data_IF_085940284810
#
_entry.id   IF_085940284810
#
_cell.length_a   1.000
_cell.length_b   1.000
_cell.length_c   1.000
_cell.angle_alpha   90.00
_cell.angle_beta   90.00
_cell.angle_gamma   90.00
#
_symmetry.space_group_name_H-M   'P 1'
#
loop_
_entity.id
_entity.type
_entity.pdbx_description
1 polymer ?
#
# COMPACT_ATOMS: atom_id res chain seq x y z
N UNK A 1 -3.67 -25.24 4.46
CA UNK A 1 -2.24 -25.18 5.26
C UNK A 1 -1.05 -25.34 4.15
N UNK A 2 -1.09 -25.67 2.63
CA UNK A 2 -0.18 -25.54 1.60
C UNK A 2 -0.29 -24.28 1.08
N UNK A 3 -1.23 -23.51 0.95
CA UNK A 3 -1.25 -22.03 0.32
C UNK A 3 -0.46 -21.25 1.17
N UNK A 4 -0.49 -21.15 2.60
CA UNK A 4 -0.12 -20.36 3.60
C UNK A 4 1.86 -20.44 3.07
N UNK A 5 1.79 -21.48 3.54
CA UNK A 5 3.51 -21.89 3.24
C UNK A 5 4.31 -21.06 1.86
N UNK A 6 3.40 -21.12 0.71
CA UNK A 6 3.66 -20.54 -0.65
C UNK A 6 3.33 -19.26 -0.56
N UNK A 7 2.90 -18.67 -0.02
CA UNK A 7 2.62 -17.01 0.16
C UNK A 7 3.73 -15.89 0.87
N UNK A 8 3.50 -17.40 2.17
CA UNK A 8 4.86 -16.25 3.52
C UNK A 8 5.98 -16.36 2.78
N UNK A 9 6.56 -17.41 2.18
CA UNK A 9 8.04 -17.56 1.53
C UNK A 9 8.38 -16.68 0.13
N UNK A 10 6.95 -15.97 -0.55
CA UNK A 10 7.06 -15.27 -1.25
C UNK A 10 7.16 -13.79 -0.80
N UNK A 11 6.69 -13.27 0.18
CA UNK A 11 6.40 -12.05 0.66
C UNK A 11 7.66 -11.75 1.56
N UNK A 12 7.90 -12.53 2.50
CA UNK A 12 9.48 -12.14 2.82
C UNK A 12 10.48 -12.18 2.54
N UNK A 13 10.81 -13.13 1.06
CA UNK A 13 11.74 -12.91 0.29
C UNK A 13 11.51 -11.77 -0.85
N UNK A 14 10.24 -10.99 -0.96
CA UNK A 14 9.93 -10.13 -1.71
C UNK A 14 10.94 -9.21 -1.36
N UNK A 15 9.95 -8.68 0.06
CA UNK A 15 10.86 -7.26 1.13
C UNK A 15 12.27 -7.20 0.94
N UNK A 16 12.43 -8.36 1.54
CA UNK A 16 14.04 -8.34 1.11
C UNK A 16 15.29 -8.82 0.17
N UNK A 17 14.15 -9.01 -1.04
CA UNK A 17 14.97 -9.22 -2.30
C UNK A 17 14.94 -7.82 -3.07
N UNK A 18 14.34 -6.46 -2.21
CA UNK A 18 14.26 -5.27 -2.50
C UNK A 18 15.01 -4.35 -2.07
N UNK A 19 15.13 -4.46 -0.83
CA UNK A 19 16.27 -4.30 -0.03
C UNK A 19 17.81 -4.87 -0.49
N UNK A 20 18.24 -6.22 -0.57
CA UNK A 20 18.92 -6.79 -1.43
C UNK A 20 19.47 -6.49 -2.11
N UNK A 21 18.24 -6.36 -3.14
CA UNK A 21 18.27 -5.98 -5.06
C UNK A 21 18.88 -4.76 -5.01
N UNK A 22 18.66 -3.47 -4.46
CA UNK A 22 18.83 -2.52 -3.80
C UNK A 22 20.44 -2.13 -3.70
N UNK A 23 21.12 -2.86 -2.81
CA UNK A 23 22.42 -3.57 -2.15
C UNK A 23 23.20 -4.20 -3.45
N UNK A 24 22.98 -5.27 -4.00
CA UNK A 24 23.59 -6.10 -4.76
C UNK A 24 24.00 -4.69 -6.18
N UNK A 25 22.85 -4.00 -6.81
CA UNK A 25 22.55 -3.37 -7.47
C UNK A 25 24.50 -2.13 -7.28
N UNK A 26 24.39 -1.26 -6.03
CA UNK A 26 25.47 -0.48 -5.52
C UNK A 26 27.00 -1.63 -5.70
N UNK A 27 27.05 -3.00 -5.55
CA UNK A 27 28.24 -3.72 -5.93
C UNK A 27 28.27 -3.75 -7.35
N UNK A 28 27.22 -3.33 -8.23
CA UNK A 28 27.62 -4.09 -10.10
C UNK A 28 27.89 -3.34 -10.63
N UNK A 29 27.98 -1.54 -10.36
CA UNK A 29 28.31 -0.60 -11.21
C UNK A 29 29.57 -0.32 -11.68
N UNK A 30 29.89 -1.39 -12.67
CA UNK A 30 31.08 -0.96 -13.72
C UNK A 30 30.54 -1.06 -15.13
N UNK A 31 30.54 -0.51 -15.82
CA UNK A 31 30.37 -0.19 -17.46
C UNK A 31 30.30 -0.69 -17.92
N UNK A 32 29.30 -1.00 -18.92
CA UNK A 32 29.52 -0.67 -20.51
C UNK A 32 27.70 -0.52 -21.26
N UNK A 33 28.05 0.39 -22.10
CA UNK A 33 26.98 0.71 -23.16
C UNK A 33 27.56 0.19 -24.47
N UNK A 34 25.88 -0.79 -25.42
CA UNK A 34 26.47 -0.31 -26.38
C UNK A 34 24.83 -0.56 -27.19
N UNK A 35 24.89 0.85 -27.77
CA UNK A 35 23.24 1.18 -28.63
C UNK A 35 23.65 0.53 -29.85
N UNK A 36 22.10 -0.13 -30.38
CA UNK A 36 22.29 0.15 -31.74
C UNK A 36 20.64 0.32 -31.65
N UNK A 37 20.75 1.66 -32.78
CA UNK A 37 19.78 2.35 -33.37
C UNK A 37 19.16 1.43 -34.70
N UNK A 38 17.89 1.33 -34.52
CA UNK A 38 17.10 1.00 -35.63
C UNK A 38 15.87 2.59 -36.04
N UNK A 39 15.81 2.90 -37.02
CA UNK A 39 14.47 3.97 -36.31
C UNK A 39 13.32 3.09 -37.41
N UNK A 40 12.50 3.25 -36.88
CA UNK A 40 11.02 2.87 -37.52
C UNK A 40 10.15 3.66 -36.99
N UNK A 41 9.94 5.05 -37.44
CA UNK A 41 8.75 5.98 -36.86
C UNK A 41 7.64 5.11 -37.67
N UNK A 42 6.96 5.12 -36.45
CA UNK A 42 5.29 4.98 -36.44
C UNK A 42 4.92 5.79 -35.84
N UNK A 43 3.97 6.84 -35.83
CA UNK A 43 3.34 7.86 -35.63
C UNK A 43 2.04 7.15 -34.72
N UNK A 44 2.61 7.40 -33.73
CA UNK A 44 1.97 6.69 -32.62
C UNK A 44 1.72 8.04 -31.57
N UNK A 45 0.38 8.83 -31.77
CA UNK A 45 0.10 9.60 -31.09
C UNK A 45 0.76 9.79 -29.95
N UNK A 46 1.80 10.42 -29.45
CA UNK A 46 1.87 10.84 -28.41
C UNK A 46 1.67 11.31 -27.10
N UNK A 47 0.57 10.45 -26.39
CA UNK A 47 0.70 10.66 -25.31
C UNK A 47 1.70 10.64 -24.33
N UNK A 48 1.74 11.74 -23.56
CA UNK A 48 2.77 12.07 -22.96
C UNK A 48 2.53 11.00 -21.72
N UNK A 49 2.78 9.97 -21.08
CA UNK A 49 2.78 9.93 -19.77
C UNK A 49 2.98 10.28 -18.56
N UNK A 50 1.71 10.63 -17.63
CA UNK A 50 1.15 11.31 -17.04
C UNK A 50 1.91 11.30 -15.77
N UNK A 51 2.70 11.74 -15.54
CA UNK A 51 3.30 10.85 -13.76
C UNK A 51 2.77 11.68 -12.79
N UNK A 52 2.36 10.92 -12.26
CA UNK A 52 1.60 11.22 -10.36
C UNK A 52 2.55 11.28 -8.85
N UNK A 53 3.85 10.08 -9.35
CA UNK A 53 4.42 9.90 -8.12
C UNK A 53 6.04 9.83 -8.53
N UNK A 54 7.31 10.03 -7.49
CA UNK A 54 8.43 9.58 -7.75
C UNK A 54 8.77 10.76 -9.04
N UNK A 55 8.59 11.97 -8.58
CA UNK A 55 9.15 12.77 -9.66
C UNK A 55 10.83 13.11 -9.77
N UNK A 56 11.09 13.87 -11.29
CA UNK A 56 12.54 14.10 -10.67
C UNK A 56 12.54 15.80 -10.08
N UNK A 57 13.90 15.66 -9.29
CA UNK A 57 14.15 16.58 -8.60
C UNK A 57 15.90 16.57 -8.92
N UNK A 58 15.99 17.77 -8.78
CA UNK A 58 17.48 18.32 -9.16
C UNK A 58 18.89 17.69 -7.67
N UNK A 59 19.99 17.57 -7.94
CA UNK A 59 21.15 17.77 -7.14
C UNK A 59 21.54 18.00 -6.17
N UNK A 60 21.13 19.58 -6.69
CA UNK A 60 21.15 20.71 -5.73
C UNK A 60 20.29 20.70 -4.48
N UNK A 61 18.69 20.73 -5.32
CA UNK A 61 17.75 20.10 -4.22
C UNK A 61 17.66 19.34 -2.79
N UNK A 62 18.58 18.18 -3.70
CA UNK A 62 18.45 16.91 -2.67
C UNK A 62 20.01 17.61 -1.55
N UNK A 63 21.00 18.19 -1.81
CA UNK A 63 22.00 18.28 -1.29
C UNK A 63 21.51 19.68 -0.17
N UNK A 64 20.75 20.28 -0.45
CA UNK A 64 20.19 21.28 0.23
C UNK A 64 18.89 21.10 1.26
N UNK A 65 18.94 19.83 1.19
CA UNK A 65 17.74 18.90 1.85
C UNK A 65 18.60 17.71 2.35
N UNK A 66 20.03 17.56 2.73
CA UNK A 66 20.47 16.64 3.71
C UNK A 66 20.93 15.38 3.01
N UNK A 67 20.68 15.04 1.78
CA UNK A 67 20.94 14.27 0.60
C UNK A 67 21.91 14.27 -0.20
N UNK A 68 23.14 14.11 -0.26
CA UNK A 68 24.37 14.03 -0.60
C UNK A 68 24.35 13.12 -1.73
N UNK A 69 25.47 12.65 -2.50
CA UNK A 69 25.88 11.82 -4.10
C UNK A 69 24.92 10.55 -3.80
N UNK A 70 25.27 9.94 -2.24
CA UNK A 70 25.28 8.49 -2.68
C UNK A 70 23.80 8.14 -1.73
N UNK A 71 23.06 9.70 -1.25
CA UNK A 71 21.57 9.35 -0.95
C UNK A 71 21.13 9.41 -2.39
N UNK A 72 21.35 10.69 -3.03
CA UNK A 72 21.10 10.81 -4.53
C UNK A 72 20.70 9.85 -5.70
N UNK A 73 22.13 8.99 -5.93
CA UNK A 73 21.82 7.44 -6.25
C UNK A 73 21.20 6.88 -6.27
N UNK A 74 21.31 6.54 -4.67
CA UNK A 74 19.83 5.50 -4.00
C UNK A 74 18.50 5.68 -4.30
N UNK A 75 18.00 7.18 -4.11
CA UNK A 75 16.61 7.35 -4.68
C UNK A 75 16.36 7.40 -5.92
N UNK A 76 17.74 7.33 -6.86
CA UNK A 76 17.39 7.32 -8.43
C UNK A 76 17.08 6.41 -8.41
N UNK A 77 17.49 4.84 -8.15
CA UNK A 77 17.54 3.91 -8.35
C UNK A 77 16.27 3.19 -7.82
N UNK A 78 15.75 3.91 -6.65
CA UNK A 78 14.72 3.27 -5.67
C UNK A 78 13.39 3.52 -6.34
N UNK A 79 13.06 4.23 -7.35
CA UNK A 79 12.44 5.41 -8.39
C UNK A 79 12.02 4.34 -9.01
N UNK A 80 12.87 3.54 -9.48
CA UNK A 80 12.71 2.81 -10.59
C UNK A 80 12.02 1.14 -10.49
N UNK A 81 12.55 1.14 -9.46
CA UNK A 81 11.78 -0.20 -8.24
C UNK A 81 10.03 0.02 -8.05
N UNK A 82 9.82 1.25 -7.75
CA UNK A 82 8.52 1.67 -7.47
C UNK A 82 7.76 2.01 -8.89
N UNK A 83 8.73 2.60 -10.06
CA UNK A 83 7.95 2.35 -11.36
C UNK A 83 7.22 0.58 -11.33
N UNK A 84 7.78 0.02 -11.49
CA UNK A 84 7.12 -1.36 -11.40
C UNK A 84 5.79 -1.32 -10.53
N UNK A 85 5.84 -1.17 -9.83
CA UNK A 85 4.25 -1.35 -8.86
C UNK A 85 3.13 -0.25 -8.54
N UNK A 86 3.66 0.74 -9.57
CA UNK A 86 2.63 2.08 -9.80
C UNK A 86 2.45 2.88 -11.22
N UNK A 87 3.60 2.32 -12.06
CA UNK A 87 3.48 2.73 -13.24
C UNK A 87 3.87 3.75 -13.10
N UNK A 88 4.52 4.57 -14.63
CA UNK A 88 4.93 5.91 -15.02
C UNK A 88 3.79 6.72 -15.65
N UNK A 89 2.61 6.33 -15.97
CA UNK A 89 1.37 6.64 -16.76
C UNK A 89 0.51 6.73 -15.72
N UNK A 90 -0.26 7.99 -15.34
CA UNK A 90 -1.50 7.85 -14.20
C UNK A 90 -2.43 8.50 -15.13
N UNK A 91 -3.63 8.02 -14.88
CA UNK A 91 -4.78 8.30 -15.18
C UNK A 91 -5.63 9.22 -14.85
N UNK A 92 -5.41 10.78 -14.60
CA UNK A 92 -6.04 11.94 -13.78
C UNK A 92 -7.47 11.94 -13.66
N UNK A 93 -8.18 11.81 -15.13
CA UNK A 93 -9.45 11.60 -15.40
C UNK A 93 -9.86 10.47 -14.94
N UNK A 94 -9.68 9.37 -14.39
CA UNK A 94 -10.05 8.61 -13.77
C UNK A 94 -10.32 8.39 -12.40
N UNK A 95 -8.52 8.50 -11.59
CA UNK A 95 -8.19 8.89 -10.21
C UNK A 95 -9.51 10.17 -9.63
N UNK A 96 -9.44 11.51 -10.41
CA UNK A 96 -10.23 12.71 -9.77
C UNK A 96 -11.27 11.85 -9.15
N UNK A 97 -11.92 12.82 -7.85
CA UNK A 97 -13.30 12.72 -7.86
C UNK A 97 -14.66 12.28 -8.02
N UNK A 98 -15.36 11.38 -8.53
CA UNK A 98 -16.05 11.53 -9.65
C UNK A 98 -17.64 12.37 -8.90
N UNK A 99 -18.04 12.95 -10.01
CA UNK A 99 -18.78 14.47 -9.66
C UNK A 99 -19.85 13.92 -8.95
N UNK A 100 -20.58 12.52 -8.53
CA UNK A 100 -21.78 12.04 -8.04
C UNK A 100 -21.16 11.90 -6.56
N UNK A 101 -20.16 11.63 -6.81
CA UNK A 101 -19.63 12.01 -4.58
C UNK A 101 -19.89 13.04 -3.99
N UNK A 102 -20.45 12.87 -2.64
CA UNK A 102 -20.64 13.64 -1.56
C UNK A 102 -20.55 13.39 -0.80
N UNK A 103 -19.82 13.87 0.34
CA UNK A 103 -19.13 13.62 1.73
C UNK A 103 -20.47 13.29 2.62
N UNK A 104 -21.44 14.12 1.98
CA UNK A 104 -22.55 13.78 3.90
C UNK A 104 -24.10 13.19 3.05
N UNK A 105 -24.27 12.35 1.81
CA UNK A 105 -25.30 11.84 1.68
C UNK A 105 -24.82 10.33 0.71
N UNK A 106 -23.28 10.22 -0.12
CA UNK A 106 -23.07 9.10 -0.60
C UNK A 106 -22.60 7.90 0.59
N UNK A 107 -23.22 6.34 0.00
CA UNK A 107 -23.47 5.57 1.07
C UNK A 107 -22.03 4.99 0.74
N UNK A 108 -21.08 4.22 1.65
CA UNK A 108 -20.22 3.37 1.50
C UNK A 108 -20.56 2.24 0.99
N UNK A 109 -20.01 1.99 -0.18
CA UNK A 109 -20.02 0.66 -1.04
C UNK A 109 -20.60 1.29 -2.14
N UNK A 110 -21.36 2.25 -2.57
CA UNK A 110 -21.64 2.76 -4.02
C UNK A 110 -20.18 2.70 -4.80
N UNK A 111 -20.67 2.57 -5.98
CA UNK A 111 -19.81 2.64 -7.08
C UNK A 111 -19.72 4.16 -7.80
N UNK A 112 -18.94 4.60 -7.98
CA UNK A 112 -19.02 5.70 -8.37
C UNK A 112 -18.48 5.82 -9.67
N UNK A 113 -16.98 4.81 -10.13
CA UNK A 113 -16.74 4.95 -11.74
C UNK A 113 -16.27 3.68 -11.59
N UNK A 114 -16.38 3.22 -13.11
CA UNK A 114 -16.12 1.56 -13.59
C UNK A 114 -14.98 1.99 -14.96
N UNK A 115 -13.70 1.10 -14.99
CA UNK A 115 -13.17 1.50 -16.23
C UNK A 115 -12.46 -0.03 -16.18
N UNK A 116 -12.87 -0.67 -18.05
CA UNK A 116 -11.86 -2.05 -17.89
C UNK A 116 -10.23 -1.35 -18.26
N UNK A 117 -9.73 -2.25 -17.97
CA UNK A 117 -8.15 -2.28 -18.12
C UNK A 117 -7.86 -2.72 -19.48
N UNK A 118 -7.09 -2.02 -20.15
CA UNK A 118 -5.92 -2.57 -21.06
C UNK A 118 -5.22 -3.79 -21.00
N UNK A 119 -5.33 -5.14 -21.16
CA UNK A 119 -4.74 -6.35 -21.01
C UNK A 119 -3.38 -6.19 -21.65
N UNK A 120 -2.96 -5.27 -22.70
CA UNK A 120 -1.35 -4.99 -23.41
C UNK A 120 -0.79 -4.08 -22.69
N UNK A 121 -1.40 -3.43 -21.45
CA UNK A 121 -0.79 -2.80 -20.46
C UNK A 121 -0.32 -2.78 -19.00
N UNK A 122 -1.10 -4.64 -18.67
CA UNK A 122 -0.96 -4.90 -17.49
C UNK A 122 -0.10 -6.06 -17.64
N UNK A 123 0.70 -6.07 -16.51
CA UNK A 123 2.08 -7.18 -16.26
C UNK A 123 1.67 -8.34 -15.41
N UNK A 124 -0.07 -9.25 -16.22
CA UNK A 124 -0.56 -10.12 -15.22
C UNK A 124 -0.81 -11.48 -15.82
N UNK A 125 -0.84 -12.28 -15.53
CA UNK A 125 -1.49 -13.47 -16.08
C UNK A 125 -2.06 -13.51 -17.50
N UNK A 126 -2.18 -13.68 -18.56
CA UNK A 126 -2.83 -13.73 -19.94
C UNK A 126 -4.37 -14.30 -19.87
N UNK A 127 -5.53 -13.63 -20.43
CA UNK A 127 -6.97 -13.63 -20.19
C UNK A 127 -6.92 -13.11 -18.61
N UNK A 128 -6.40 -12.87 -18.06
CA UNK A 128 -7.03 -11.73 -16.71
C UNK A 128 -8.23 -10.88 -17.36
N UNK A 129 -8.91 -10.79 -16.98
CA UNK A 129 -9.60 -9.19 -17.33
C UNK A 129 -10.03 -8.46 -16.22
N UNK A 130 -9.28 -7.11 -15.83
CA UNK A 130 -9.28 -6.56 -15.09
C UNK A 130 -9.97 -5.02 -15.06
N UNK A 131 -10.80 -4.43 -14.07
CA UNK A 131 -11.58 -3.26 -14.52
C UNK A 131 -10.99 -2.59 -12.91
N UNK A 132 -10.71 -1.38 -13.40
CA UNK A 132 -10.23 -0.37 -12.28
C UNK A 132 -11.49 0.03 -11.59
N UNK A 133 -11.62 0.33 -10.35
CA UNK A 133 -13.19 1.05 -9.53
C UNK A 133 -12.69 2.30 -9.19
N UNK A 134 -13.74 3.58 -8.68
CA UNK A 134 -13.83 4.21 -7.53
C UNK A 134 -15.04 3.75 -6.73
N UNK A 135 -15.10 3.99 -5.99
CA UNK A 135 -16.17 3.53 -4.98
C UNK A 135 -16.24 4.60 -3.57
N UNK A 136 -17.49 4.13 -2.71
CA UNK A 136 -17.25 5.22 -1.78
C UNK A 136 -17.24 4.30 -0.13
N UNK A 137 -16.06 4.66 0.52
CA UNK A 137 -15.68 4.02 1.93
C UNK A 137 -16.02 4.93 2.97
N UNK A 138 -15.37 4.76 4.05
CA UNK A 138 -15.46 5.58 4.98
C UNK A 138 -13.96 5.45 6.16
N UNK A 139 -13.57 7.05 6.07
CA UNK A 139 -12.36 7.00 6.95
C UNK A 139 -12.81 7.17 8.74
N UNK A 140 -11.45 7.15 9.62
CA UNK A 140 -11.74 6.80 10.86
C UNK A 140 -12.18 8.02 11.84
N UNK A 141 -12.68 9.03 10.63
CA UNK A 141 -13.30 10.48 11.35
C UNK A 141 -14.49 9.81 11.18
N UNK A 142 -15.35 8.94 10.32
CA UNK A 142 -16.59 8.34 10.18
C UNK A 142 -17.30 9.29 8.66
N UNK A 143 -16.44 10.11 8.55
CA UNK A 143 -17.09 10.55 6.94
C UNK A 143 -17.07 9.64 5.55
N UNK A 144 -17.99 9.98 4.69
CA UNK A 144 -17.40 9.23 3.16
C UNK A 144 -16.57 9.84 2.28
N UNK A 145 -15.63 9.05 2.11
CA UNK A 145 -14.68 8.85 1.27
C UNK A 145 -14.61 8.36 -0.04
N UNK A 146 -13.99 8.87 -1.19
CA UNK A 146 -14.11 8.50 -2.14
C UNK A 146 -12.85 7.44 -2.08
N UNK A 147 -12.81 6.63 -2.97
CA UNK A 147 -11.56 5.52 -2.57
C UNK A 147 -11.28 4.28 -4.08
N UNK A 148 -10.35 4.26 -4.66
CA UNK A 148 -9.91 3.53 -5.62
C UNK A 148 -9.73 1.82 -5.61
N UNK A 149 -9.57 1.31 -6.49
CA UNK A 149 -8.92 -0.33 -6.46
C UNK A 149 -9.37 -1.01 -7.97
N UNK A 150 -9.33 -1.62 -7.75
CA UNK A 150 -9.12 -2.74 -8.71
C UNK A 150 -10.05 -3.96 -8.45
N UNK A 151 -10.92 -4.78 -9.95
CA UNK A 151 -11.27 -6.12 -9.83
C UNK A 151 -10.96 -7.04 -10.72
N UNK A 152 -10.27 -7.97 -10.44
CA UNK A 152 -9.31 -9.35 -11.42
C UNK A 152 -10.53 -10.02 -11.62
N UNK A 153 -10.41 -10.48 -13.00
CA UNK A 153 -11.51 -11.73 -12.98
C UNK A 153 -10.34 -13.15 -13.42
N UNK A 154 -10.24 -14.12 -13.30
CA UNK A 154 -9.44 -15.15 -13.39
C UNK A 154 -10.26 -15.97 -14.90
N UNK A 155 -8.84 -16.47 -15.68
CA UNK A 155 -8.81 -16.93 -17.31
C UNK A 155 -10.02 -17.91 -17.04
N UNK A 156 -10.11 -18.46 -15.77
CA UNK A 156 -10.73 -20.31 -16.09
C UNK A 156 -12.27 -19.96 -15.84
N UNK A 157 -13.10 -20.25 -16.27
CA UNK A 157 -14.30 -20.25 -16.14
C UNK A 157 -15.02 -20.92 -15.14
N UNK A 158 -16.16 -20.02 -14.49
CA UNK A 158 -16.77 -20.17 -12.97
C UNK A 158 -17.19 -21.71 -12.83
N UNK A 159 -16.73 -22.28 -11.93
CA UNK A 159 -17.46 -24.02 -11.43
C UNK A 159 -19.13 -23.43 -11.84
N UNK A 160 -19.09 -22.83 -10.81
CA UNK A 160 -20.64 -22.94 -11.08
C UNK A 160 -21.62 -21.26 -11.06
N UNK A 161 -21.14 -20.92 -12.07
CA UNK A 161 -21.85 -19.92 -12.84
C UNK A 161 -20.84 -18.71 -12.31
N UNK A 162 -20.72 -18.90 -10.95
CA UNK A 162 -19.62 -17.97 -10.20
C UNK A 162 -18.40 -18.02 -9.47
N UNK A 163 -17.62 -16.92 -9.72
CA UNK A 163 -16.02 -16.71 -8.88
C UNK A 163 -16.03 -16.80 -7.66
N UNK A 164 -15.80 -17.88 -6.91
CA UNK A 164 -15.15 -17.29 -5.25
C UNK A 164 -14.46 -16.08 -5.29
N UNK A 165 -14.95 -15.55 -4.56
CA UNK A 165 -14.18 -14.05 -4.46
C UNK A 165 -13.17 -13.56 -2.99
N UNK A 166 -12.13 -12.73 -3.33
CA UNK A 166 -11.64 -12.88 -2.63
C UNK A 166 -11.28 -10.95 -2.78
N UNK A 167 -11.12 -10.84 -1.06
CA UNK A 167 -10.67 -9.20 -1.25
C UNK A 167 -9.15 -9.32 -0.44
N UNK A 168 -8.15 -9.16 -1.22
CA UNK A 168 -6.79 -8.45 -1.52
C UNK A 168 -6.71 -6.93 -0.83
N UNK A 169 -5.59 -7.13 -0.19
CA UNK A 169 -5.45 -6.10 0.88
C UNK A 169 -3.72 -6.32 0.79
N UNK A 170 -3.51 -4.92 0.20
CA UNK A 170 -1.73 -4.57 -0.29
C UNK A 170 -0.76 -4.30 0.68
N UNK A 171 0.61 -4.24 0.67
CA UNK A 171 1.25 -3.93 1.63
C UNK A 171 1.32 -2.96 1.30
N UNK A 172 2.76 -2.07 2.04
CA UNK A 172 3.29 -0.63 1.73
C UNK A 172 3.43 -0.40 0.52
N UNK A 173 3.08 0.39 -0.34
CA UNK A 173 2.96 0.62 -1.63
C UNK A 173 3.53 2.69 -1.65
N UNK A 174 3.23 3.65 -0.21
CA UNK A 174 3.46 4.56 -0.55
C UNK A 174 2.42 5.13 0.02
N UNK A 175 3.07 6.62 0.41
CA UNK A 175 1.84 7.89 1.03
C UNK A 175 1.26 9.23 0.46
N UNK A 176 1.74 9.34 -0.82
CA UNK A 176 1.32 9.89 -1.84
C UNK A 176 0.02 9.29 -2.53
N UNK A 177 -0.86 10.18 -3.31
CA UNK A 177 -1.83 9.80 -3.75
C UNK A 177 -1.64 8.86 -5.32
N UNK A 178 0.05 9.30 -6.03
CA UNK A 178 0.27 8.70 -7.57
C UNK A 178 1.06 7.05 -6.99
N UNK A 179 0.96 6.79 -5.55
CA UNK A 179 1.48 5.69 -5.24
C UNK A 179 0.22 4.10 -5.50
N UNK A 180 -0.53 4.92 -6.49
CA UNK A 180 -1.71 3.70 -6.05
C UNK A 180 -1.80 2.22 -6.59
N UNK A 181 -1.65 0.82 -6.17
CA UNK A 181 -1.92 0.12 -6.44
C UNK A 181 -2.61 -0.07 -8.12
N UNK A 182 -3.72 0.29 -8.29
CA UNK A 182 -4.66 0.10 -9.40
C UNK A 182 -3.67 0.82 -10.24
N UNK A 183 -3.43 1.64 -10.40
CA UNK A 183 -2.35 2.43 -11.32
C UNK A 183 -1.05 1.86 -11.80
N UNK A 184 -0.45 0.77 -11.26
CA UNK A 184 0.73 0.10 -11.74
C UNK A 184 0.42 -0.99 -13.16
N UNK A 185 1.56 -1.22 -13.97
CA UNK A 185 1.08 -2.36 -14.44
C UNK A 185 0.96 -3.78 -13.89
N UNK A 186 1.43 -4.17 -12.44
CA UNK A 186 1.06 -5.33 -12.07
C UNK A 186 0.20 -5.30 -11.44
N UNK A 187 -0.37 -4.04 -10.82
CA UNK A 187 -1.85 -4.20 -9.88
C UNK A 187 -1.09 -4.40 -8.79
N UNK A 188 0.02 -3.47 -8.14
CA UNK A 188 1.55 -3.82 -6.73
C UNK A 188 2.15 -4.91 -7.09
N UNK A 189 2.15 -5.66 -6.39
CA UNK A 189 3.02 -6.97 -6.88
C UNK A 189 2.36 -8.34 -7.32
N UNK A 190 2.17 -8.81 -8.49
CA UNK A 190 1.73 -9.68 -9.16
C UNK A 190 2.03 -10.65 -8.11
N UNK A 191 3.08 -10.86 -8.14
CA UNK A 191 2.78 -12.61 -7.13
C UNK A 191 2.39 -12.69 -5.43
N UNK A 192 1.82 -11.45 -5.22
CA UNK A 192 0.91 -11.52 -3.94
C UNK A 192 -0.17 -11.85 -4.20
N UNK A 193 -0.82 -11.52 -5.36
CA UNK A 193 -2.37 -11.80 -6.02
C UNK A 193 -2.56 -13.12 -6.86
N UNK A 194 -1.32 -13.38 -7.78
CA UNK A 194 -1.28 -14.26 -8.78
C UNK A 194 -1.88 -15.68 -8.31
N UNK A 195 -1.22 -16.17 -6.78
CA UNK A 195 -2.10 -17.67 -6.73
C UNK A 195 -3.24 -17.24 -6.54
N UNK A 196 -4.30 -16.46 -6.61
CA UNK A 196 -5.78 -16.15 -6.15
C UNK A 196 -6.15 -16.48 -7.65
N UNK A 197 -5.51 -16.03 -8.72
CA UNK A 197 -6.56 -16.15 -9.77
C UNK A 197 -5.42 -16.89 -10.99
N UNK A 198 -4.81 -17.82 -10.76
CA UNK A 198 -4.17 -19.37 -10.86
C UNK A 198 -5.28 -20.43 -10.27
N UNK A 199 -5.75 -20.16 -9.51
CA UNK A 199 -7.16 -20.69 -8.68
C UNK A 199 -8.19 -20.35 -8.83
N UNK A 200 -8.74 -19.67 -9.62
CA UNK A 200 -9.71 -19.22 -10.27
C UNK A 200 -10.57 -18.68 -9.19
N UNK A 201 -9.89 -17.57 -8.71
CA UNK A 201 -10.58 -16.76 -7.43
C UNK A 201 -10.75 -14.93 -8.12
N UNK A 202 -12.01 -14.52 -8.04
CA UNK A 202 -11.77 -13.11 -8.39
C UNK A 202 -11.31 -12.66 -7.33
N UNK A 203 -10.98 -11.81 -7.51
CA UNK A 203 -10.16 -10.63 -6.64
C UNK A 203 -10.33 -9.13 -6.94
N UNK A 204 -10.73 -8.86 -5.69
CA UNK A 204 -11.76 -6.84 -5.41
C UNK A 204 -10.17 -6.50 -4.26
N UNK A 205 -9.38 -5.59 -4.63
CA UNK A 205 -8.64 -4.92 -4.19
C UNK A 205 -8.92 -3.23 -3.80
N UNK A 206 -8.23 -3.08 -2.63
CA UNK A 206 -8.45 -1.42 -2.86
C UNK A 206 -6.95 -0.79 -2.59
N UNK A 207 -7.32 0.97 -3.51
CA UNK A 207 -5.24 1.31 -3.20
C UNK A 207 -5.63 1.83 -1.55
N UNK A 208 -6.81 2.12 -0.74
CA UNK A 208 -6.75 2.67 0.36
C UNK A 208 -7.16 4.16 -0.10
N UNK A 209 -7.70 4.50 1.22
CA UNK A 209 -8.13 6.20 1.23
C UNK A 209 -7.03 7.02 0.81
N UNK A 210 -6.67 7.55 0.21
CA UNK A 210 -5.68 8.91 -0.46
C UNK A 210 -4.61 7.89 -0.90
N UNK A 211 -4.75 6.87 -1.66
CA UNK A 211 -4.43 6.55 -2.94
C UNK A 211 -5.06 6.65 -3.91
N UNK A 212 -4.37 7.25 -5.13
CA UNK A 212 -5.10 7.12 -6.24
C UNK A 212 -5.82 8.42 -6.75
N UNK A 213 -6.26 8.40 -5.34
CA UNK A 213 -7.35 9.94 -5.33
C UNK A 213 -6.87 10.98 -4.58
N UNK A 214 -7.18 12.02 -4.63
CA UNK A 214 -6.61 13.49 -3.89
C UNK A 214 -7.60 14.22 -2.36
N UNK A 215 -8.66 13.50 -2.51
CA UNK A 215 -9.64 14.36 -2.11
C UNK A 215 -9.09 13.98 -0.01
N UNK A 216 -8.08 13.00 0.48
CA UNK A 216 -7.87 13.41 1.57
C UNK A 216 -5.97 12.42 1.38
N UNK A 217 -5.71 12.85 2.55
CA UNK A 217 -4.40 12.03 2.47
C UNK A 217 -4.15 10.44 2.88
N UNK A 218 -3.10 9.58 2.23
CA UNK A 218 -3.39 8.57 3.10
C UNK A 218 -2.92 8.59 4.24
N UNK A 219 -3.86 7.72 5.14
CA UNK A 219 -3.92 7.57 6.45
C UNK A 219 -3.27 6.08 6.74
N UNK A 220 -1.75 6.58 6.41
CA UNK A 220 -0.88 4.83 6.65
C UNK A 220 -1.34 4.13 8.16
N UNK A 221 -1.42 2.97 8.22
CA UNK A 221 -1.89 2.13 8.80
C UNK A 221 -3.16 2.35 9.96
N UNK A 222 -3.90 3.31 9.65
CA UNK A 222 -5.03 3.63 9.91
C UNK A 222 -6.21 2.85 9.97
N UNK A 223 -5.91 1.36 10.71
CA UNK A 223 -6.22 0.01 9.95
C UNK A 223 -8.21 0.34 10.17
N UNK A 224 -8.31 1.21 10.73
CA UNK A 224 -10.20 0.78 10.69
C UNK A 224 -10.72 1.67 9.83
N UNK A 225 -9.85 2.78 9.24
CA UNK A 225 -10.20 2.64 7.66
C UNK A 225 -10.29 1.59 6.73
N UNK A 226 -9.02 1.31 6.74
CA UNK A 226 -8.06 0.25 5.85
C UNK A 226 -9.11 -0.98 5.70
N UNK A 227 -9.87 -1.34 7.43
CA UNK A 227 -10.98 -1.99 7.45
C UNK A 227 -12.29 -1.90 6.82
N UNK A 228 -12.60 -0.81 6.51
CA UNK A 228 -13.82 0.20 5.93
C UNK A 228 -13.33 -0.39 4.50
N UNK A 229 -12.08 0.14 3.80
CA UNK A 229 -11.63 -0.06 2.60
C UNK A 229 -11.72 -0.94 1.92
N UNK A 230 -11.37 -2.37 2.64
CA UNK A 230 -11.23 -3.69 1.85
C UNK A 230 -12.80 -4.09 2.28
N UNK A 231 -13.53 -3.95 3.36
CA UNK A 231 -14.96 -4.06 3.15
C UNK A 231 -16.28 -3.21 2.07
N UNK A 232 -15.95 -2.37 2.22
CA UNK A 232 -16.77 -1.44 0.76
C UNK A 232 -16.61 -2.28 -0.62
N UNK A 233 -14.98 -1.88 -0.98
CA UNK A 233 -14.37 -2.73 -1.97
C UNK A 233 -15.65 -3.61 -2.51
N UNK A 234 -15.89 -5.10 -1.58
CA UNK A 234 -16.52 -5.77 -1.88
C UNK A 234 -18.15 -5.79 -2.05
N UNK A 235 -18.35 -4.49 -1.23
CA UNK A 235 -20.04 -4.39 -1.89
C UNK A 235 -19.93 -3.57 -2.90
N UNK A 236 -18.91 -2.53 -3.55
CA UNK A 236 -19.09 -1.80 -4.61
C UNK A 236 -18.64 -2.80 -5.66
N UNK A 237 -17.87 -4.16 -6.09
CA UNK A 237 -17.53 -5.05 -6.94
C UNK A 237 -18.76 -5.75 -6.76
N UNK A 238 -19.74 -6.00 -5.83
CA UNK A 238 -20.67 -6.92 -6.04
C UNK A 238 -22.01 -6.56 -7.27
N UNK A 239 -21.80 -4.90 -6.77
CA UNK A 239 -23.23 -4.23 -7.37
C UNK A 239 -22.92 -3.89 -8.77
N UNK A 240 -21.83 -4.45 -9.35
CA UNK A 240 -21.54 -4.73 -10.80
C UNK A 240 -21.08 -5.96 -11.31
N UNK A 241 -20.60 -6.95 -10.63
CA UNK A 241 -20.11 -8.38 -10.36
C UNK A 241 -21.07 -9.50 -9.71
N UNK A 242 -22.27 -9.05 -9.30
CA UNK A 242 -23.03 -9.61 -8.50
C UNK A 242 -23.55 -11.03 -9.01
N UNK A 243 -23.70 -10.98 -10.32
CA UNK A 243 -24.09 -12.24 -10.95
C UNK A 243 -23.37 -13.42 -11.19
N UNK A 244 -21.66 -12.98 -11.66
CA UNK A 244 -20.69 -13.56 -11.55
C UNK A 244 -19.69 -14.06 -10.58
N UNK A 245 -20.31 -13.13 -8.95
CA UNK A 245 -19.26 -13.15 -7.92
C UNK A 245 -19.83 -14.56 -6.93
N UNK A 246 -19.22 -15.08 -6.29
CA UNK A 246 -20.09 -16.42 -5.20
C UNK A 246 -20.57 -15.03 -4.11
N UNK A 247 -21.04 -15.25 -3.51
CA UNK A 247 -21.89 -14.95 -2.08
C UNK A 247 -21.14 -15.16 -1.01
N UNK A 248 -19.67 -16.19 -1.30
CA UNK A 248 -19.24 -16.64 -0.06
C UNK A 248 -17.45 -15.52 -0.52
N UNK A 249 -17.48 -15.55 0.54
CA UNK A 249 -15.98 -14.43 0.59
C UNK A 249 -15.05 -14.61 1.68
N UNK A 250 -13.57 -14.54 1.20
CA UNK A 250 -12.29 -14.27 2.48
C UNK A 250 -11.51 -12.79 1.98
N UNK A 251 -11.05 -12.23 3.23
CA UNK A 251 -10.16 -11.39 2.72
C UNK A 251 -8.18 -12.21 2.83
N UNK A 252 -7.43 -11.34 2.19
CA UNK A 252 -5.79 -11.61 2.48
C UNK A 252 -5.23 -10.59 2.31
N UNK A 253 -4.35 -10.54 3.34
CA UNK A 253 -3.04 -9.16 3.11
C UNK A 253 -1.87 -9.55 3.83
N UNK A 254 -0.79 -8.56 3.27
CA UNK A 254 0.44 -8.92 3.88
C UNK A 254 0.93 -7.35 4.60
N UNK A 255 1.65 -7.49 5.60
CA UNK A 255 2.18 -6.26 6.35
C UNK A 255 1.32 -5.54 6.74
N UNK A 256 1.25 -3.78 5.75
CA UNK A 256 0.21 -3.31 5.79
C UNK A 256 -1.33 -3.37 6.19
N UNK A 257 -1.72 -4.14 4.55
CA UNK A 257 -2.63 -4.95 4.26
C UNK A 257 -3.16 -5.80 5.43
N UNK A 258 -1.74 -7.00 5.95
CA UNK A 258 -2.11 -7.77 6.66
C UNK A 258 -2.59 -7.19 8.49
N UNK A 259 -2.26 -6.13 8.66
CA UNK A 259 -3.13 -5.80 9.50
C UNK A 259 -4.26 -4.88 9.60
N UNK A 260 -4.76 -4.63 7.72
CA UNK A 260 -6.29 -4.47 7.76
C UNK A 260 -6.72 -5.42 7.60
N UNK A 261 -6.56 -6.76 7.15
CA UNK A 261 -7.24 -7.64 6.96
C UNK A 261 -7.74 -8.10 8.31
N UNK A 262 -6.72 -7.95 9.22
CA UNK A 262 -7.01 -8.68 10.98
C UNK A 262 -7.98 -7.72 11.39
N UNK A 263 -7.92 -6.64 11.31
CA UNK A 263 -8.74 -5.21 12.09
C UNK A 263 -10.03 -5.78 11.23
N UNK A 264 -10.42 -6.20 9.87
CA UNK A 264 -11.46 -6.34 9.32
C UNK A 264 -11.93 -7.46 10.11
N UNK A 265 -11.55 -8.45 10.74
CA UNK A 265 -12.13 -9.23 11.11
C UNK A 265 -12.62 -9.44 12.25
N UNK A 266 -12.11 -8.15 12.94
CA UNK A 266 -12.30 -8.00 14.46
C UNK A 266 -13.84 -7.24 14.05
N UNK A 267 -13.94 -6.60 13.38
CA UNK A 267 -15.16 -6.24 12.82
C UNK A 267 -16.57 -6.25 12.80
N UNK A 268 -17.95 -5.89 13.25
CA UNK A 268 -19.18 -6.10 12.89
C UNK A 268 -19.38 -6.36 11.38
N UNK A 269 -19.18 -5.96 10.54
CA UNK A 269 -19.16 -5.21 9.28
C UNK A 269 -19.37 -6.89 8.22
N UNK A 270 -18.17 -7.84 8.88
CA UNK A 270 -17.95 -8.76 8.20
C UNK A 270 -19.12 -9.75 8.33
N UNK A 271 -20.09 -9.34 9.36
CA UNK A 271 -20.77 -9.82 9.71
C UNK A 271 -22.49 -9.25 9.15
N UNK A 272 -22.73 -8.78 8.28
CA UNK A 272 -23.46 -7.61 7.61
C UNK A 272 -23.83 -8.94 6.24
N UNK A 273 -24.75 -8.61 6.10
CA UNK A 273 -25.58 -9.69 4.93
C UNK A 273 -24.74 -8.57 3.42
N UNK A 274 -24.86 -7.64 3.63
CA UNK A 274 -24.54 -6.44 2.93
C UNK A 274 -23.84 -6.84 1.53
N UNK A 275 -22.01 -7.16 2.57
CA UNK A 275 -21.66 -8.03 1.69
C UNK A 275 -21.39 -9.28 0.88
N UNK A 276 -22.37 -10.26 1.53
CA UNK A 276 -22.31 -11.66 1.90
C UNK A 276 -21.96 -12.27 2.65
N UNK A 277 -21.39 -13.71 2.63
CA UNK A 277 -21.10 -14.16 3.85
C UNK A 277 -19.71 -14.45 3.46
N UNK A 278 -19.09 -13.82 5.07
CA UNK A 278 -17.26 -13.58 5.15
C UNK A 278 -16.96 -14.85 5.90
N UNK A 279 -15.92 -15.98 5.09
CA UNK A 279 -15.49 -16.69 5.03
C UNK A 279 -14.55 -16.71 6.59
N UNK A 280 -13.51 -15.74 6.68
CA UNK A 280 -12.53 -15.54 7.41
C UNK A 280 -11.35 -14.26 6.76
N UNK A 281 -9.87 -14.52 7.21
CA UNK A 281 -9.27 -13.75 7.09
C UNK A 281 -7.73 -14.71 7.27
N UNK A 282 -6.76 -14.55 5.78
CA UNK A 282 -5.29 -14.77 5.99
C UNK A 282 -4.61 -13.83 6.28
N UNK A 283 -3.93 -13.51 7.31
CA UNK A 283 -3.32 -11.97 7.96
C UNK A 283 -1.73 -12.63 7.89
N UNK A 284 -1.08 -11.99 6.84
CA UNK A 284 0.43 -12.76 6.89
C UNK A 284 1.45 -11.23 7.31
N UNK A 285 2.34 -11.55 8.11
CA UNK A 285 3.46 -10.58 8.81
C UNK A 285 2.79 -9.46 8.86
N UNK A 286 1.79 -9.14 9.81
CA UNK A 286 0.85 -8.04 9.99
C UNK A 286 1.69 -7.23 11.00
N UNK A 287 1.33 -5.13 10.33
CA UNK A 287 1.91 -4.89 11.11
C UNK A 287 1.06 -4.20 12.76
N UNK A 288 0.69 -5.51 13.64
CA UNK A 288 -0.22 -4.92 14.58
C UNK A 288 0.13 -3.93 15.44
N UNK A 289 1.26 -3.63 16.21
CA UNK A 289 1.62 -2.99 16.85
C UNK A 289 3.06 -1.76 16.53
N UNK A 290 2.39 -1.17 15.37
CA UNK A 290 4.10 -0.36 14.70
C UNK A 290 5.13 0.34 15.83
N UNK A 291 4.06 1.01 16.59
CA UNK A 291 5.02 1.86 17.31
C UNK A 291 5.62 1.37 18.06
N UNK A 292 5.01 0.15 19.16
CA UNK A 292 5.29 -0.63 19.91
C UNK A 292 6.71 -1.32 19.59
N UNK A 293 6.64 -1.76 18.27
CA UNK A 293 7.73 -2.71 17.25
C UNK A 293 9.04 -1.57 17.44
N UNK A 294 8.32 -0.94 17.02
CA UNK A 294 9.51 0.36 16.59
C UNK A 294 10.28 1.16 17.87
N UNK A 295 9.15 0.99 19.01
CA UNK A 295 10.34 1.50 20.55
C UNK A 295 11.39 0.14 20.71
N UNK A 296 10.91 -0.95 20.96
CA UNK A 296 11.48 -1.85 21.28
C UNK A 296 12.90 -2.18 20.44
N UNK A 297 12.66 -2.40 18.86
CA UNK A 297 13.44 -2.75 18.18
C UNK A 297 14.67 -1.21 17.68
N UNK A 298 14.19 -0.28 18.08
CA UNK A 298 15.29 1.01 18.20
C UNK A 298 16.26 0.83 18.94
N UNK A 299 15.85 0.18 20.12
CA UNK A 299 17.23 -0.17 21.04
C UNK A 299 18.18 -1.28 20.78
N UNK A 300 17.76 -2.03 19.28
CA UNK A 300 19.03 -2.92 18.83
C UNK A 300 18.91 -2.62 17.77
N UNK A 301 18.87 -1.44 17.17
CA UNK A 301 18.96 -1.40 15.83
C UNK A 301 20.29 -0.16 15.99
N UNK A 302 20.21 0.45 17.66
CA UNK A 302 21.30 1.07 17.85
C UNK A 302 22.67 0.32 18.24
N UNK A 303 22.36 -0.78 18.70
CA UNK A 303 23.54 -1.90 18.54
C UNK A 303 24.19 -2.72 17.14
N UNK A 304 23.34 -3.02 16.37
CA UNK A 304 23.40 -3.17 15.42
C UNK A 304 24.54 -2.60 13.38
N UNK A 305 26.06 -2.77 13.74
CA UNK A 305 26.69 -1.88 12.85
C UNK A 305 25.39 -2.03 10.71
N UNK A 306 24.71 -3.19 11.38
CA UNK A 306 23.64 -3.54 10.04
C UNK A 306 22.69 -2.87 10.10
N UNK A 307 22.32 -2.02 11.23
CA UNK A 307 20.84 -1.47 11.12
C UNK A 307 19.99 -0.74 9.72
N UNK A 308 20.86 -0.26 8.87
CA UNK A 308 20.60 -0.09 7.68
C UNK A 308 19.98 -0.79 6.79
N UNK A 309 19.86 -2.52 7.11
CA UNK A 309 19.74 -3.62 6.01
C UNK A 309 18.16 -3.79 6.69
N UNK A 310 17.71 -3.65 7.68
CA UNK A 310 16.11 -3.49 8.89
C UNK A 310 15.54 -2.71 7.83
N UNK A 311 14.49 -3.33 7.49
CA UNK A 311 13.02 -2.87 6.67
C UNK A 311 12.38 -1.88 7.62
N UNK A 312 12.71 -1.83 8.98
CA UNK A 312 11.83 -1.26 10.14
C UNK A 312 12.69 0.13 10.50
N UNK A 313 14.06 0.16 10.45
CA UNK A 313 15.05 1.33 9.67
C UNK A 313 14.22 2.17 8.53
N UNK A 314 13.71 1.53 7.63
CA UNK A 314 13.39 2.11 6.83
C UNK A 314 12.03 2.71 6.49
N UNK A 315 11.16 1.83 7.10
CA UNK A 315 9.84 2.39 7.35
C UNK A 315 9.73 3.59 8.47
N UNK A 316 10.94 4.28 9.55
CA UNK A 316 10.60 5.32 10.42
C UNK A 316 9.90 6.42 9.82
N UNK A 317 10.19 7.02 8.10
CA UNK A 317 9.19 7.85 7.49
C UNK A 317 7.87 7.44 7.98
N UNK A 318 7.66 6.66 7.38
CA UNK A 318 6.24 6.14 7.39
C UNK A 318 5.45 5.94 8.57
N UNK A 319 6.52 5.81 10.01
CA UNK A 319 5.53 6.29 11.07
C UNK A 319 5.47 7.28 11.93
N UNK A 320 6.44 8.13 11.29
CA UNK A 320 6.27 9.85 11.67
C UNK A 320 4.83 10.64 10.64
N UNK A 321 4.71 9.78 9.20
CA UNK A 321 3.43 10.61 8.68
C UNK A 321 2.55 9.82 8.71
N UNK A 322 2.19 9.09 9.59
CA UNK A 322 1.30 7.80 10.52
C UNK A 322 0.78 8.94 11.39
N UNK A 323 1.23 9.55 11.99
CA UNK A 323 1.29 10.11 13.39
C UNK A 323 0.70 11.59 13.09
N UNK A 324 1.70 12.17 11.60
CA UNK A 324 1.17 13.57 11.29
C UNK A 324 -0.11 13.28 11.04
N UNK A 325 -0.80 12.27 9.75
CA UNK A 325 -2.20 12.34 9.59
C UNK A 325 -2.88 11.69 10.36
N UNK A 326 -2.90 11.25 11.29
CA UNK A 326 -4.35 10.64 11.63
C UNK A 326 -4.22 12.16 12.94
N UNK A 327 -3.21 13.03 13.39
CA UNK A 327 -3.96 14.21 13.49
C UNK A 327 -3.97 15.28 12.64
N UNK A 328 -4.52 15.26 11.58
CA UNK A 328 -4.69 15.84 10.64
C UNK A 328 -3.79 17.18 10.13
N UNK A 329 -2.20 16.93 10.15
CA UNK A 329 -1.19 17.47 10.23
C UNK A 329 -0.73 18.05 11.16
N UNK A 330 -0.85 17.86 12.70
CA UNK A 330 -0.73 19.01 13.92
C UNK A 330 0.08 18.09 14.33
N UNK A 331 0.98 17.36 13.76
CA UNK A 331 2.24 17.39 14.33
C UNK A 331 3.68 17.43 13.04
N UNK A 332 4.45 17.89 13.81
CA UNK A 332 5.93 17.75 13.27
C UNK A 332 6.85 17.02 12.78
N UNK A 333 6.42 15.38 12.81
CA UNK A 333 7.34 14.49 13.08
C UNK A 333 8.59 14.35 13.77
N UNK A 334 8.49 14.91 15.11
CA UNK A 334 9.44 14.71 15.43
C UNK A 334 10.18 13.86 16.46
N UNK A 335 9.99 12.41 16.16
CA UNK A 335 10.44 11.41 16.23
C UNK A 335 11.37 10.79 14.92
N UNK A 336 11.61 11.66 13.85
CA UNK A 336 12.54 11.78 13.00
C UNK A 336 13.77 12.26 13.24
N UNK A 337 15.34 11.73 13.36
CA UNK A 337 16.56 12.38 13.66
C UNK A 337 16.48 13.59 12.76
N UNK A 338 17.38 14.77 12.92
CA UNK A 338 17.19 15.58 12.25
C UNK A 338 17.41 15.50 10.95
N UNK A 339 18.58 14.86 10.30
CA UNK A 339 18.89 14.23 9.10
C UNK A 339 17.47 14.07 7.95
N UNK A 340 16.60 13.01 8.40
CA UNK A 340 15.39 12.19 7.85
C UNK A 340 14.12 13.79 8.04
N UNK A 341 14.46 14.19 9.08
CA UNK A 341 13.09 15.50 9.12
C UNK A 341 13.31 16.46 8.04
N UNK A 342 15.01 16.50 7.34
CA UNK A 342 15.44 17.40 6.87
C UNK A 342 15.15 17.14 5.29
N UNK A 343 15.37 15.17 5.11
CA UNK A 343 15.33 14.47 3.54
C UNK A 343 13.62 14.64 3.54
N UNK A 344 12.98 14.64 4.68
CA UNK A 344 11.49 14.59 4.45
C UNK A 344 10.82 15.67 3.05
N UNK A 345 11.47 16.96 2.98
CA UNK A 345 11.11 17.60 2.24
C UNK A 345 11.41 17.04 1.03
N UNK A 346 12.28 16.23 0.31
CA UNK A 346 12.73 15.29 -1.17
C UNK A 346 11.57 14.87 -1.07
N UNK A 347 10.81 14.02 0.09
CA UNK A 347 9.74 12.78 -0.23
C UNK A 347 8.41 13.54 -0.74
N UNK A 348 8.62 14.95 0.08
CA UNK A 348 7.12 15.38 -0.18
C UNK A 348 7.14 16.13 -1.83
N UNK A 349 8.36 16.80 -1.81
CA UNK A 349 8.55 17.69 -3.35
C UNK A 349 8.31 16.29 -4.31
N UNK A 350 9.09 15.18 -4.31
CA UNK A 350 9.70 14.31 -5.19
C UNK A 350 7.79 12.73 -5.27
N UNK A 351 7.17 13.32 -4.24
CA UNK A 351 6.26 12.05 -4.25
C UNK A 351 6.72 10.76 -3.85
N UNK A 352 7.55 10.03 -2.87
CA UNK A 352 8.17 8.90 -3.49
C UNK A 352 7.46 8.26 -2.80
N UNK A 353 7.41 6.90 -3.48
CA UNK A 353 6.60 5.99 -3.28
C UNK A 353 7.57 5.03 -2.60
N UNK A 354 7.32 3.92 -1.96
CA UNK A 354 7.72 2.80 -0.71
C UNK A 354 9.15 2.91 -1.04
N UNK A 355 9.57 2.35 -2.21
CA UNK A 355 11.20 1.79 -2.48
C UNK A 355 11.92 3.99 -2.16
N UNK A 356 11.63 4.60 -2.44
CA UNK A 356 11.81 5.89 -2.50
C UNK A 356 12.04 6.22 -1.38
N UNK A 357 10.79 6.41 -0.85
CA UNK A 357 11.15 6.63 0.37
C UNK A 357 12.12 6.44 1.37
N UNK A 358 12.06 4.70 1.31
CA UNK A 358 13.15 3.89 2.16
C UNK A 358 14.85 4.26 1.93
N UNK A 359 14.50 4.62 0.64
CA UNK A 359 16.33 4.77 -0.42
C UNK A 359 16.64 6.13 0.99
N UNK A 360 15.98 7.13 1.33
CA UNK A 360 16.26 8.03 2.17
C UNK A 360 16.78 7.89 3.54
N UNK A 361 16.41 6.68 3.51
CA UNK A 361 16.58 6.34 5.32
C UNK A 361 17.81 5.31 4.52
N UNK A 362 18.66 5.10 3.94
CA UNK A 362 19.77 3.84 3.70
C UNK A 362 21.11 4.58 3.84
N UNK A 363 21.84 5.18 4.09
CA UNK A 363 23.07 5.90 4.13
C UNK A 363 22.94 6.79 5.94
N UNK A 364 21.80 6.87 5.98
CA UNK A 364 21.66 7.77 7.45
C UNK A 364 22.27 6.99 8.45
N UNK A 365 22.87 7.43 9.64
CA UNK A 365 22.88 6.80 11.06
C UNK A 365 21.97 7.19 12.34
N UNK A 366 21.73 6.38 12.97
CA UNK A 366 20.81 6.21 13.80
C UNK A 366 20.04 7.74 14.73
N UNK A 367 21.05 8.50 14.36
CA UNK A 367 20.75 9.57 15.37
C UNK A 367 20.10 10.50 14.13
N UNK A 368 20.57 10.55 12.84
CA UNK A 368 19.94 11.33 12.06
C UNK A 368 18.37 10.66 11.64
N UNK A 369 18.45 9.56 11.43
CA UNK A 369 17.77 8.80 11.47
C UNK A 369 15.98 8.93 12.42
N UNK A 370 16.56 8.80 13.58
CA UNK A 370 15.67 8.53 14.86
C UNK A 370 15.75 9.63 15.85
N UNK A 371 15.07 10.08 16.46
CA UNK A 371 14.88 10.93 17.74
C UNK A 371 14.52 10.22 19.36
N UNK A 372 15.08 9.90 20.12
CA UNK A 372 14.53 9.47 21.18
C UNK A 372 13.99 10.35 22.05
N UNK A 373 14.30 11.47 21.86
CA UNK A 373 13.69 12.97 22.87
C UNK A 373 12.28 13.07 22.09
N UNK A 374 12.84 12.81 21.08
CA UNK A 374 10.85 13.70 20.06
C UNK A 374 10.37 12.13 20.15
N UNK A 375 10.74 10.90 20.21
CA UNK A 375 9.75 9.68 20.61
C UNK A 375 9.19 10.18 21.91
N UNK A 376 10.04 10.80 22.99
CA UNK A 376 9.79 10.64 24.32
C UNK A 376 8.73 11.84 24.50
N UNK A 377 8.85 12.50 23.61
CA UNK A 377 8.05 14.33 24.00
C UNK A 377 6.61 13.69 23.19
N UNK A 378 6.75 12.88 22.37
CA UNK A 378 5.48 12.13 21.55
C UNK A 378 4.45 11.03 21.92
N UNK A 379 5.10 10.44 22.95
CA UNK A 379 4.83 9.30 23.34
C UNK A 379 3.17 9.14 23.96
N UNK A 380 2.29 10.36 24.06
CA UNK A 380 1.69 10.06 24.31
C UNK A 380 -0.06 9.77 23.21
N UNK A 381 0.56 10.88 22.12
CA UNK A 381 0.50 10.31 20.68
C UNK A 381 0.16 9.20 19.93
N UNK A 382 1.57 8.20 20.04
CA UNK A 382 1.47 7.53 20.31
C UNK A 382 0.97 6.45 20.62
N UNK A 383 0.24 6.47 21.80
CA UNK A 383 -0.08 5.58 22.68
C UNK A 383 -1.88 5.98 21.71
N UNK A 384 -2.28 6.98 21.77
CA UNK A 384 -3.58 7.54 21.25
C UNK A 384 -3.74 6.74 20.06
N UNK A 385 -2.53 7.13 19.06
CA UNK A 385 -2.70 6.24 17.74
C UNK A 385 -2.31 4.72 17.49
N UNK A 386 -1.92 3.94 18.38
CA UNK A 386 -1.72 2.68 18.87
C UNK A 386 -2.98 2.10 18.90
N UNK A 387 -3.97 2.44 20.13
CA UNK A 387 -5.39 2.56 20.80
C UNK A 387 -6.04 2.44 19.79
N UNK A 388 -6.11 3.72 19.06
CA UNK A 388 -7.21 3.47 18.42
C UNK A 388 -7.36 3.06 16.82
N UNK A 389 -6.02 2.80 16.54
CA UNK A 389 -5.42 1.90 14.78
C UNK A 389 -5.40 0.30 14.96
N UNK A 390 -5.01 0.21 16.22
CA UNK A 390 -4.07 -1.26 16.16
C UNK A 390 -5.25 -2.34 15.94
N UNK A 391 -4.62 -3.68 14.89
CA UNK A 391 -5.85 -4.73 15.61
C UNK A 391 -5.16 -5.26 16.60
N UNK A 392 -5.91 -6.31 16.88
CA UNK A 392 -5.98 -6.62 18.33
C UNK A 392 -5.88 -5.63 19.81
N UNK A 393 -6.53 -4.89 19.63
CA UNK A 393 -6.48 -3.93 21.05
C UNK A 393 -8.12 -4.48 21.95
N UNK A 394 -7.38 -5.49 22.25
CA UNK A 394 -7.65 -6.42 23.64
C UNK A 394 -9.25 -6.49 24.26
N UNK A 395 -9.95 -6.03 23.53
CA UNK A 395 -11.75 -6.25 23.59
C UNK A 395 -11.39 -8.01 23.58
N UNK A 396 -11.68 -8.71 25.00
CA UNK A 396 -12.22 -9.85 24.98
C UNK A 396 -13.38 -9.79 23.92
N UNK A 397 -12.97 -11.02 22.85
CA UNK A 397 -14.45 -11.76 22.23
C UNK A 397 -15.03 -12.46 23.44
N UNK A 398 -16.39 -11.96 23.66
CA UNK A 398 -17.16 -12.37 24.70
C UNK A 398 -16.63 -14.49 24.76
N UNK A 399 -16.19 -14.90 25.44
CA UNK A 399 -15.66 -16.70 25.04
C UNK A 399 -16.92 -17.40 25.60
N UNK A 400 -18.55 -17.29 24.97
CA UNK A 400 -18.75 -17.82 25.38
C UNK A 400 -19.29 -18.65 24.08
N UNK A 401 -18.32 -19.09 23.58
CA UNK A 401 -18.25 -19.89 22.28
C UNK A 401 -17.67 -20.97 22.54
N UNK A 402 -17.09 -21.62 23.65
CA UNK A 402 -16.08 -22.47 23.76
C UNK A 402 -16.72 -23.77 24.77
N UNK A 403 -18.02 -23.58 25.52
CA UNK A 403 -18.73 -24.56 26.05
C UNK A 403 -20.02 -24.73 25.57
N UNK A 404 -20.17 -25.64 24.46
CA UNK A 404 -20.80 -26.58 23.60
C UNK A 404 -20.65 -27.26 23.02
N UNK A 405 -19.73 -28.23 23.21
CA UNK A 405 -19.75 -29.73 21.97
C UNK A 405 -19.71 -30.67 23.63
#
# INVERSE_FOLDING_TARGET
MCIIGALDNSFLVFQQNQLSNLQSLLHSVSFETRLSLSLGIAFYGLTSALQAANFNFSREFAEANGCGEKCYQLIQLAKQADFGFVGTDFDFDFYATAHNFSRNSSVPGDLLKLAPLDPELLDVRAGTTVYRIQYVSRDIDGFSVPVTGFVALPVHPPKNNTYPLTAFAHGTVGAFRGCAPSSGPSLFDYNSWKLLIDRGFAVVATDYVGLGNNYTEHRYCTFPAHANDVYYSVIAARKVFGSVLSNEWMSVGHSQGGGAVWKLAETDLVRQSDGGKYLGTVSISPGIRLLDTAQEFMSKLAQDPKMRTWVLAAETPYLALALKRYRNGDYNMSILGKGMLQRMKIAEEAQLCTSGLMGLTMDLDLADLYSEEGAKASERLYKEFQEATAPSGGKSRNRSWWSKE
#
